data_IF_945515366758
#
_entry.id   IF_945515366758
#
_cell.length_a   1.000
_cell.length_b   1.000
_cell.length_c   1.000
_cell.angle_alpha   90.00
_cell.angle_beta   90.00
_cell.angle_gamma   90.00
#
_symmetry.space_group_name_H-M   'P 1'
#
loop_
_entity.id
_entity.type
_entity.pdbx_description
1 polymer ?
#
# COMPACT_ATOMS: atom_id res chain seq x y z
N UNK A 1 -29.49 4.57 -46.65
CA UNK A 1 -28.25 4.37 -46.68
C UNK A 1 -27.15 5.45 -45.66
N UNK A 2 -27.70 6.74 -44.66
CA UNK A 2 -27.03 7.63 -43.94
C UNK A 2 -27.48 7.01 -42.93
N UNK A 3 -28.62 6.43 -42.43
CA UNK A 3 -29.01 6.00 -40.90
C UNK A 3 -27.54 4.87 -40.51
N UNK A 4 -27.72 3.79 -41.25
CA UNK A 4 -27.07 2.56 -41.10
C UNK A 4 -25.32 3.64 -41.27
N UNK A 5 -25.13 4.23 -41.33
CA UNK A 5 -24.02 4.76 -41.26
C UNK A 5 -23.14 5.19 -40.28
N UNK A 6 -24.17 6.16 -39.84
CA UNK A 6 -24.54 6.52 -37.92
C UNK A 6 -24.62 5.57 -37.21
N UNK A 7 -24.96 4.67 -37.09
CA UNK A 7 -25.93 3.97 -36.02
C UNK A 7 -24.33 2.81 -36.28
N UNK A 8 -23.21 2.35 -37.19
CA UNK A 8 -22.48 1.89 -37.03
C UNK A 8 -21.25 3.06 -36.66
N UNK A 9 -21.11 4.17 -36.36
CA UNK A 9 -20.07 5.00 -36.35
C UNK A 9 -20.16 5.24 -34.81
N UNK A 10 -21.57 5.04 -34.20
CA UNK A 10 -22.71 4.95 -32.69
C UNK A 10 -21.40 4.06 -32.18
N UNK A 11 -21.91 2.36 -32.58
CA UNK A 11 -21.09 1.29 -32.65
C UNK A 11 -19.53 1.39 -32.24
N UNK A 12 -19.04 2.09 -33.10
CA UNK A 12 -17.41 2.05 -33.15
C UNK A 12 -16.92 3.03 -31.83
N UNK A 13 -17.57 4.41 -32.02
CA UNK A 13 -17.51 4.97 -30.70
C UNK A 13 -17.19 4.14 -29.60
N UNK A 14 -18.16 3.74 -29.55
CA UNK A 14 -18.86 3.06 -28.19
C UNK A 14 -17.65 1.85 -27.59
N UNK A 15 -17.36 0.93 -28.99
CA UNK A 15 -16.40 0.30 -28.85
C UNK A 15 -14.87 0.35 -28.25
N UNK A 16 -14.48 1.80 -29.07
CA UNK A 16 -13.35 2.25 -28.84
C UNK A 16 -13.34 3.14 -27.32
N UNK A 17 -14.18 3.59 -27.01
CA UNK A 17 -14.34 4.27 -25.72
C UNK A 17 -13.97 3.05 -24.58
N UNK A 18 -14.88 2.03 -24.79
CA UNK A 18 -14.41 0.32 -24.01
C UNK A 18 -12.95 -0.17 -23.72
N UNK A 19 -12.26 -0.05 -25.19
CA UNK A 19 -11.00 -0.21 -25.12
C UNK A 19 -10.10 0.54 -24.23
N UNK A 20 -10.53 1.79 -24.27
CA UNK A 20 -9.27 3.10 -23.95
C UNK A 20 -10.18 2.88 -22.17
N UNK A 21 -11.06 2.34 -21.69
CA UNK A 21 -11.31 1.91 -20.39
C UNK A 21 -10.68 1.12 -19.63
N UNK A 22 -10.72 -0.26 -20.97
CA UNK A 22 -9.62 -1.46 -20.38
C UNK A 22 -8.28 -1.56 -20.07
N UNK A 23 -7.83 -0.63 -21.30
CA UNK A 23 -6.13 0.17 -21.23
C UNK A 23 -5.65 1.12 -19.90
N UNK A 24 -6.93 1.79 -19.56
CA UNK A 24 -6.47 2.72 -18.00
C UNK A 24 -6.91 2.06 -17.26
N UNK A 25 -7.82 0.85 -16.82
CA UNK A 25 -7.60 -0.05 -16.10
C UNK A 25 -6.21 -0.66 -15.76
N UNK A 26 -5.82 -1.14 -16.80
CA UNK A 26 -4.75 -2.20 -17.01
C UNK A 26 -3.62 -1.79 -16.22
N UNK A 27 -3.52 -0.63 -16.80
CA UNK A 27 -1.85 0.46 -16.37
C UNK A 27 -2.15 1.44 -15.12
N UNK A 28 -3.65 1.40 -14.56
CA UNK A 28 -3.66 1.53 -13.12
C UNK A 28 -3.03 -0.03 -12.45
N UNK A 29 -3.93 -0.61 -12.59
CA UNK A 29 -3.76 -2.24 -11.89
C UNK A 29 -2.81 -2.77 -12.50
N UNK A 30 -1.67 -2.56 -12.98
CA UNK A 30 -0.66 -3.20 -13.43
C UNK A 30 0.20 -3.36 -12.00
N UNK A 31 1.19 -4.27 -11.65
CA UNK A 31 2.56 -4.79 -10.89
C UNK A 31 3.14 -3.48 -10.56
N UNK A 32 2.94 -2.54 -11.79
CA UNK A 32 4.08 -1.49 -11.98
C UNK A 32 3.34 0.35 -11.56
N UNK A 33 2.20 0.17 -11.85
CA UNK A 33 0.97 0.88 -11.73
C UNK A 33 0.75 1.63 -10.33
N UNK A 34 0.24 2.87 -11.06
CA UNK A 34 -0.14 3.91 -9.66
C UNK A 34 -0.83 2.61 -8.57
N UNK A 35 -2.45 2.12 -8.80
CA UNK A 35 -2.78 1.48 -8.13
C UNK A 35 -2.15 -0.07 -8.08
N UNK A 36 -1.13 -0.14 -7.79
CA UNK A 36 -0.53 -1.60 -7.63
C UNK A 36 -0.76 -1.71 -6.08
N UNK A 37 -1.51 -2.85 -5.93
CA UNK A 37 -1.49 -3.58 -4.41
C UNK A 37 0.47 -3.79 -4.42
N UNK A 38 1.20 -2.92 -3.98
CA UNK A 38 2.41 -3.14 -3.73
C UNK A 38 2.38 -3.48 -2.16
N UNK A 39 2.45 -4.94 -1.89
CA UNK A 39 2.91 -4.98 -0.29
C UNK A 39 4.60 -4.67 -0.02
N UNK A 40 4.87 -3.16 0.11
CA UNK A 40 6.07 -2.68 0.71
C UNK A 40 6.96 -3.22 1.77
N UNK A 41 7.31 -4.59 1.33
CA UNK A 41 8.39 -4.81 2.37
C UNK A 41 8.68 -3.43 3.33
N UNK A 42 7.58 -2.92 4.64
CA UNK A 42 7.66 -1.80 5.57
C UNK A 42 9.14 -2.40 6.17
N UNK A 43 10.77 -1.55 5.51
CA UNK A 43 11.81 -1.65 6.48
C UNK A 43 11.54 -0.57 7.46
N UNK A 44 11.61 -1.26 8.50
CA UNK A 44 11.74 -0.38 9.72
C UNK A 44 13.05 -0.14 10.05
N UNK A 45 13.21 1.49 10.01
CA UNK A 45 14.92 1.74 10.87
C UNK A 45 15.02 2.50 12.01
N UNK A 46 16.12 1.92 12.65
CA UNK A 46 17.22 2.27 13.76
C UNK A 46 17.98 2.94 13.36
N UNK A 47 18.39 4.04 14.59
CA UNK A 47 19.64 4.08 14.78
C UNK A 47 20.64 3.16 15.29
N UNK A 48 21.54 2.78 14.93
CA UNK A 48 22.89 2.06 15.17
C UNK A 48 23.79 2.81 17.15
N UNK A 49 23.76 1.79 17.83
CA UNK A 49 24.76 2.51 18.56
C UNK A 49 26.15 2.70 18.27
N UNK A 50 26.51 2.31 16.95
CA UNK A 50 27.65 2.28 16.65
C UNK A 50 27.74 3.61 15.63
N UNK A 51 28.24 4.93 16.63
CA UNK A 51 28.64 6.26 15.98
C UNK A 51 29.35 6.01 14.91
N UNK A 52 29.22 7.16 13.61
CA UNK A 52 30.61 7.60 12.34
C UNK A 52 31.55 7.73 13.35
N UNK A 53 32.73 7.63 13.52
CA UNK A 53 34.11 8.62 14.04
C UNK A 53 33.87 9.63 13.72
N UNK A 54 33.84 9.83 11.87
CA UNK A 54 34.36 11.17 11.67
C UNK A 54 32.72 12.17 11.39
N UNK A 55 32.24 12.28 11.50
CA UNK A 55 30.52 12.33 11.54
C UNK A 55 30.21 12.44 12.72
N UNK A 56 30.65 12.47 14.06
CA UNK A 56 30.02 12.50 15.11
C UNK A 56 28.38 11.73 14.88
N UNK A 57 27.84 10.69 14.56
CA UNK A 57 26.75 11.03 14.09
C UNK A 57 26.10 9.41 13.99
N UNK A 58 24.96 8.95 14.39
CA UNK A 58 24.40 7.16 14.38
C UNK A 58 23.88 7.13 13.23
N UNK A 59 24.60 6.04 12.60
CA UNK A 59 24.00 5.39 11.34
C UNK A 59 22.70 5.07 11.09
N UNK A 60 21.99 5.60 10.42
CA UNK A 60 20.86 4.72 10.25
C UNK A 60 20.74 3.61 9.67
N UNK A 61 20.14 2.39 10.38
CA UNK A 61 20.31 0.82 9.93
C UNK A 61 18.73 0.20 9.70
N UNK A 62 18.54 -0.63 9.15
CA UNK A 62 17.78 -1.61 9.42
C UNK A 62 17.58 -2.35 10.75
N UNK A 63 16.43 -2.25 10.85
CA UNK A 63 15.46 -3.13 12.02
C UNK A 63 14.98 -4.30 11.71
N UNK A 64 15.68 -5.42 11.98
CA UNK A 64 14.79 -6.89 11.63
C UNK A 64 14.17 -7.34 12.72
N UNK A 65 14.54 -6.95 14.11
CA UNK A 65 13.82 -7.26 15.68
C UNK A 65 12.98 -5.85 15.76
N UNK A 66 11.84 -5.43 15.05
CA UNK A 66 10.74 -4.53 14.91
C UNK A 66 9.89 -5.01 16.07
N UNK A 67 9.62 -4.24 17.14
CA UNK A 67 8.25 -4.83 17.86
C UNK A 67 7.23 -3.14 17.87
N UNK A 68 6.07 -3.48 17.24
CA UNK A 68 4.91 -2.44 17.39
C UNK A 68 4.79 -1.43 18.78
N UNK A 69 5.38 -2.68 20.20
CA UNK A 69 4.94 -2.32 21.79
C UNK A 69 3.68 -1.98 21.18
N UNK A 70 2.42 -2.52 20.71
CA UNK A 70 1.10 -2.77 20.71
C UNK A 70 0.74 -3.05 22.05
N UNK A 71 1.22 -4.43 22.83
CA UNK A 71 0.76 -5.12 23.58
C UNK A 71 0.78 -3.91 25.12
N UNK A 72 1.99 -3.69 25.16
CA UNK A 72 2.60 -2.51 26.32
C UNK A 72 2.02 -1.30 26.21
N UNK A 73 1.40 -0.52 24.59
CA UNK A 73 0.57 0.62 24.96
C UNK A 73 -0.60 -0.30 25.47
N UNK A 74 -1.11 -1.23 25.17
CA UNK A 74 -2.52 -1.70 25.56
C UNK A 74 -2.64 -1.62 27.26
N UNK A 75 -1.58 -2.17 27.64
CA UNK A 75 -0.99 -2.38 29.17
C UNK A 75 -0.99 -1.54 29.91
N UNK A 76 -0.51 0.05 29.03
CA UNK A 76 -0.50 1.33 29.93
C UNK A 76 -2.14 1.71 29.66
N UNK A 77 -2.77 1.32 28.57
CA UNK A 77 -4.14 1.79 28.78
C UNK A 77 -4.59 0.85 28.99
N UNK A 78 -4.91 0.32 30.23
CA UNK A 78 -5.52 -0.93 30.40
C UNK A 78 -6.39 -1.71 29.85
N UNK A 79 -6.35 -1.74 28.65
CA UNK A 79 -7.18 -2.15 27.46
C UNK A 79 -6.63 -3.67 27.53
N UNK A 80 -5.42 -4.10 28.47
CA UNK A 80 -5.17 -5.46 28.02
C UNK A 80 -5.84 -6.41 29.32
N UNK A 81 -6.81 -5.70 29.88
CA UNK A 81 -7.84 -6.34 31.37
C UNK A 81 -8.99 -7.16 30.40
N UNK A 82 -9.26 -6.27 29.43
CA UNK A 82 -10.48 -6.60 28.97
C UNK A 82 -10.46 -8.26 28.09
N UNK A 83 -9.78 -9.11 28.14
CA UNK A 83 -9.26 -10.04 27.40
C UNK A 83 -9.73 -11.26 28.73
N UNK A 84 -9.42 -10.73 29.88
CA UNK A 84 -9.73 -11.65 30.91
C UNK A 84 -11.05 -12.49 30.69
N UNK A 85 -11.88 -11.07 30.96
CA UNK A 85 -13.34 -10.86 31.29
C UNK A 85 -14.32 -11.37 30.46
N UNK A 86 -13.61 -11.98 29.62
CA UNK A 86 -14.62 -12.45 28.42
C UNK A 86 -14.36 -14.88 28.80
N UNK A 87 -13.39 -15.15 29.40
CA UNK A 87 -13.30 -16.53 29.65
C UNK A 87 -13.79 -16.86 31.14
N UNK A 88 -15.25 -16.18 31.30
CA UNK A 88 -15.84 -16.54 32.93
C UNK A 88 -17.18 -16.78 32.25
#
# INVERSE_FOLDING_TARGET
MRYNGMLKQLNNQHTTTLRQWRTAKLYLTCEQGPWAERKPNLIHWKLSNVENYSRMRLKLVQNYNFNSHQEASALRDNLGEAKWLWCL
#
